data_IF_148053910462
#
_entry.id   IF_148053910462
#
_cell.length_a   1.000
_cell.length_b   1.000
_cell.length_c   1.000
_cell.angle_alpha   90.00
_cell.angle_beta   90.00
_cell.angle_gamma   90.00
#
_symmetry.space_group_name_H-M   'P 1'
#
loop_
_entity.id
_entity.type
_entity.pdbx_description
1 polymer ?
#
# COMPACT_ATOMS: atom_id res chain seq x y z
N UNK A 1 0.29 -8.86 3.35
CA UNK A 1 -0.64 -9.37 4.29
C UNK A 1 -2.23 -9.38 3.65
N UNK A 2 -2.85 -10.05 2.89
CA UNK A 2 -3.84 -9.96 2.03
C UNK A 2 -5.40 -10.04 3.27
N UNK A 3 -6.00 -8.62 3.29
CA UNK A 3 -7.50 -8.90 3.55
C UNK A 3 -8.38 -10.06 3.49
N UNK A 4 -8.36 -11.13 3.64
CA UNK A 4 -9.38 -12.02 3.51
C UNK A 4 -10.37 -11.88 3.97
N UNK A 5 -11.48 -11.26 3.06
CA UNK A 5 -13.08 -11.47 3.04
C UNK A 5 -13.35 -12.83 2.77
N UNK A 6 -13.72 -13.52 3.92
CA UNK A 6 -14.38 -15.09 3.35
C UNK A 6 -15.69 -15.01 3.43
N UNK A 7 -16.54 -15.29 2.46
CA UNK A 7 -17.57 -15.42 1.99
C UNK A 7 -18.22 -16.95 1.84
N UNK A 8 -18.29 -17.53 2.57
CA UNK A 8 -18.38 -18.81 3.08
C UNK A 8 -19.75 -19.57 2.01
N UNK A 9 -19.49 -19.75 0.44
CA UNK A 9 -20.23 -20.81 0.45
C UNK A 9 -19.21 -22.22 -0.29
N UNK A 10 -19.72 -23.07 0.26
CA UNK A 10 -19.09 -24.47 0.48
C UNK A 10 -18.35 -24.73 -0.35
N UNK A 11 -17.32 -23.73 -0.78
CA UNK A 11 -15.31 -23.95 -1.25
C UNK A 11 -15.44 -22.74 -0.69
N UNK A 12 -14.09 -22.99 0.08
CA UNK A 12 -13.22 -21.78 0.90
C UNK A 12 -12.59 -20.97 0.00
N UNK A 13 -13.20 -20.51 -0.88
CA UNK A 13 -12.48 -19.60 -1.93
C UNK A 13 -12.19 -18.20 -1.20
N UNK A 14 -11.43 -17.61 -1.29
CA UNK A 14 -10.22 -15.96 -0.93
C UNK A 14 -10.52 -15.47 -1.88
N UNK A 15 -11.21 -14.35 -1.92
CA UNK A 15 -10.88 -13.25 -2.99
C UNK A 15 -10.00 -12.52 -1.92
N UNK A 16 -9.10 -12.18 -2.46
CA UNK A 16 -8.24 -11.05 -2.56
C UNK A 16 -8.31 -10.24 -3.74
N UNK A 17 -8.08 -8.81 -2.86
CA UNK A 17 -7.81 -7.48 -3.99
C UNK A 17 -6.26 -7.76 -4.25
N UNK A 18 -5.56 -8.12 -5.96
CA UNK A 18 -4.26 -8.13 -5.96
C UNK A 18 -4.15 -6.91 -6.06
N UNK A 19 -3.24 -6.32 -5.37
CA UNK A 19 -2.21 -4.97 -5.11
C UNK A 19 -0.81 -5.67 -5.58
N UNK A 20 -0.59 -5.53 -6.41
CA UNK A 20 1.16 -5.44 -6.53
C UNK A 20 1.67 -4.63 -5.86
N UNK A 21 3.09 -4.95 -5.41
CA UNK A 21 4.08 -4.55 -4.63
C UNK A 21 4.83 -3.12 -5.60
N UNK A 22 5.03 -2.40 -4.45
CA UNK A 22 5.21 -1.35 -5.54
C UNK A 22 6.70 -1.19 -5.40
N UNK A 23 7.85 -1.25 -5.99
CA UNK A 23 8.75 -1.90 -5.69
C UNK A 23 9.69 -0.53 -5.50
N UNK A 24 9.38 0.76 -6.09
CA UNK A 24 9.70 2.20 -5.34
C UNK A 24 9.28 2.41 -4.11
N UNK A 25 8.17 1.94 -3.72
CA UNK A 25 7.96 2.48 -2.36
C UNK A 25 8.54 1.04 -1.21
N UNK A 26 9.25 -0.44 -2.07
CA UNK A 26 9.95 -1.16 -1.05
C UNK A 26 11.62 -0.26 -1.34
N UNK A 27 11.97 -0.18 -1.91
CA UNK A 27 13.44 0.80 -1.79
C UNK A 27 13.34 1.81 -0.93
N UNK A 28 12.05 2.79 -1.37
CA UNK A 28 12.09 3.82 -0.21
C UNK A 28 12.23 3.53 1.47
N UNK A 29 11.31 2.35 1.54
CA UNK A 29 11.02 2.13 3.17
C UNK A 29 12.28 1.23 3.74
N UNK A 30 12.85 0.26 2.43
CA UNK A 30 13.56 -0.55 3.08
C UNK A 30 15.20 0.41 3.70
N UNK A 31 15.17 1.40 2.86
CA UNK A 31 15.84 2.58 2.94
C UNK A 31 16.29 3.26 4.48
N UNK A 32 15.18 3.44 4.89
CA UNK A 32 14.91 4.65 6.02
C UNK A 32 15.54 3.58 7.58
N UNK A 33 16.17 4.89 7.90
CA UNK A 33 16.95 4.36 9.35
C UNK A 33 16.44 5.47 10.38
N UNK A 34 16.89 5.34 11.62
CA UNK A 34 16.65 6.15 12.60
C UNK A 34 17.00 7.50 12.28
N UNK A 35 18.05 7.36 11.93
CA UNK A 35 19.10 8.63 11.38
C UNK A 35 18.21 9.61 10.57
N UNK A 36 17.70 9.13 9.57
CA UNK A 36 17.28 9.54 8.12
C UNK A 36 15.62 9.80 8.00
N UNK A 37 14.96 9.20 9.04
CA UNK A 37 13.59 9.46 9.28
C UNK A 37 12.73 10.28 10.36
N UNK A 38 13.64 10.75 11.12
CA UNK A 38 13.30 12.05 12.12
C UNK A 38 11.53 12.86 11.65
N UNK A 39 10.82 12.61 10.55
CA UNK A 39 9.81 13.15 10.48
C UNK A 39 8.68 12.31 10.45
N UNK A 40 8.90 10.80 10.69
CA UNK A 40 7.82 10.12 11.46
C UNK A 40 8.20 9.90 13.34
N UNK A 41 7.38 10.42 13.73
CA UNK A 41 7.80 10.50 15.13
C UNK A 41 7.71 8.91 15.98
N UNK A 42 6.71 8.03 15.30
CA UNK A 42 6.43 6.67 15.68
C UNK A 42 7.50 5.87 14.88
N UNK A 43 8.89 6.16 14.14
CA UNK A 43 9.55 5.37 13.67
C UNK A 43 10.44 5.02 14.62
N UNK A 44 10.44 5.74 15.91
CA UNK A 44 11.36 5.10 17.10
C UNK A 44 10.92 3.87 17.78
N UNK A 45 9.09 3.57 18.18
CA UNK A 45 8.81 2.64 18.50
C UNK A 45 8.27 1.34 17.55
N UNK A 46 8.24 1.40 16.21
CA UNK A 46 8.62 1.06 15.05
C UNK A 46 9.79 0.03 14.91
N UNK A 47 10.82 0.69 15.32
CA UNK A 47 11.85 0.19 15.59
C UNK A 47 12.75 -0.56 16.33
N UNK A 48 12.13 -0.45 17.82
CA UNK A 48 11.96 -1.36 18.68
C UNK A 48 11.23 -2.23 18.68
N UNK A 49 9.73 -2.72 17.99
CA UNK A 49 9.22 -3.58 18.19
C UNK A 49 10.14 -4.71 16.70
N UNK A 50 10.01 -3.84 15.87
CA UNK A 50 10.40 -4.85 14.51
C UNK A 50 12.24 -5.47 14.47
N UNK A 51 12.64 -5.04 15.34
CA UNK A 51 14.03 -5.51 15.52
C UNK A 51 14.34 -5.91 17.15
N UNK A 52 13.21 -5.86 17.87
CA UNK A 52 12.93 -6.30 19.21
C UNK A 52 13.96 -5.82 20.05
N UNK A 53 14.18 -4.55 20.14
CA UNK A 53 15.61 -3.98 20.86
C UNK A 53 14.85 -2.64 21.76
N UNK A 54 15.66 -2.08 22.39
CA UNK A 54 15.12 -0.51 23.28
C UNK A 54 16.70 0.21 22.57
N UNK A 55 15.99 1.57 22.60
CA UNK A 55 16.47 2.70 21.99
C UNK A 55 16.70 3.26 23.46
N UNK A 56 18.23 3.74 23.66
CA UNK A 56 18.98 4.54 24.80
C UNK A 56 18.01 5.59 25.68
N UNK A 57 17.17 5.85 24.69
CA UNK A 57 16.28 7.30 25.42
C UNK A 57 14.90 6.63 25.66
N UNK A 58 14.64 5.54 26.07
CA UNK A 58 13.35 5.05 26.88
C UNK A 58 14.01 5.07 27.94
N UNK A 59 12.67 5.56 28.60
CA UNK A 59 13.29 6.09 30.51
C UNK A 59 13.29 4.92 31.25
N UNK A 60 12.59 3.81 30.88
CA UNK A 60 12.77 2.75 31.57
C UNK A 60 13.71 0.97 31.54
N UNK A 61 14.77 1.07 31.87
CA UNK A 61 15.41 0.35 32.36
C UNK A 61 15.23 -0.91 32.44
N UNK A 62 14.65 -1.64 31.59
CA UNK A 62 14.67 -3.00 31.76
C UNK A 62 15.97 -3.52 31.31
N UNK A 63 16.98 -4.29 32.25
CA UNK A 63 18.28 -4.84 32.32
C UNK A 63 18.84 -5.72 30.87
N UNK A 64 17.25 -6.53 30.80
CA UNK A 64 17.27 -8.09 30.09
C UNK A 64 16.93 -7.48 28.80
N UNK A 65 16.70 -6.35 27.86
CA UNK A 65 16.63 -5.79 26.66
C UNK A 65 17.80 -5.55 25.85
N UNK A 66 17.76 -5.92 24.64
CA UNK A 66 18.70 -6.08 23.71
C UNK A 66 18.63 -4.29 23.02
N UNK A 67 19.93 -4.03 23.53
CA UNK A 67 19.66 -2.56 22.89
C UNK A 67 20.24 -2.43 21.50
N UNK A 68 19.27 -1.18 20.84
CA UNK A 68 19.60 -1.15 20.00
C UNK A 68 20.67 -0.40 19.11
N UNK A 69 21.28 -0.68 18.17
CA UNK A 69 22.56 -0.16 17.45
C UNK A 69 22.53 0.99 16.66
N UNK A 70 21.34 0.88 15.98
CA UNK A 70 20.47 2.34 14.90
C UNK A 70 21.37 1.60 13.37
N UNK A 71 22.46 0.51 12.89
CA UNK A 71 22.58 -0.12 12.23
C UNK A 71 21.91 -1.00 11.55
N UNK A 72 20.54 -2.01 12.13
CA UNK A 72 20.03 -2.13 11.64
C UNK A 72 18.99 -2.12 10.60
N UNK A 73 19.14 -2.67 9.48
CA UNK A 73 18.35 -3.10 8.31
C UNK A 73 16.88 -4.04 7.91
N UNK A 74 15.85 -3.06 7.60
CA UNK A 74 14.59 -3.59 7.20
C UNK A 74 14.91 -4.46 5.85
N UNK A 75 14.50 -5.67 6.29
CA UNK A 75 14.30 -6.54 5.28
C UNK A 75 15.69 -7.47 5.00
N UNK A 76 16.34 -6.94 6.01
CA UNK A 76 17.81 -7.54 5.99
C UNK A 76 18.35 -8.19 7.32
N UNK A 77 17.75 -7.48 8.84
CA UNK A 77 17.84 -7.99 9.95
C UNK A 77 16.68 -8.08 10.85
N UNK A 78 15.12 -7.69 9.70
CA UNK A 78 14.04 -7.94 10.04
C UNK A 78 13.25 -8.32 8.86
N UNK A 79 12.23 -9.43 9.16
CA UNK A 79 11.03 -9.83 8.00
C UNK A 79 10.73 -8.35 7.71
N UNK A 80 10.28 -8.47 6.42
CA UNK A 80 9.98 -7.38 5.99
C UNK A 80 8.94 -7.97 4.86
N UNK A 81 7.82 -7.49 4.69
CA UNK A 81 6.47 -7.94 4.16
C UNK A 81 5.94 -6.83 3.82
N UNK A 82 5.37 -6.57 2.13
CA UNK A 82 4.82 -4.78 2.14
C UNK A 82 3.51 -5.25 2.19
N UNK A 83 2.98 -4.32 3.05
CA UNK A 83 1.52 -4.33 2.78
C UNK A 83 0.52 -4.09 1.93
N UNK A 84 -0.28 -4.94 1.35
CA UNK A 84 -0.60 -5.21 0.19
C UNK A 84 -2.27 -4.43 -0.31
N UNK A 85 -1.93 -2.78 -0.19
CA UNK A 85 -3.14 -1.68 -0.08
C UNK A 85 -1.90 -0.56 -0.13
N UNK A 86 -0.71 -0.70 -0.30
CA UNK A 86 0.61 0.69 -0.40
C UNK A 86 -0.30 1.39 -1.41
N UNK A 87 -0.10 0.68 -2.95
CA UNK A 87 -0.54 0.59 -3.97
C UNK A 87 -2.10 1.69 -4.05
N UNK A 88 -3.43 1.50 -3.03
CA UNK A 88 -4.40 2.38 -3.30
C UNK A 88 -3.99 3.48 -2.49
N UNK A 89 -3.05 3.40 -1.25
CA UNK A 89 -2.58 5.09 -0.60
C UNK A 89 -1.84 6.22 -1.75
N UNK A 90 -1.37 5.42 -2.48
CA UNK A 90 -0.12 5.91 -3.51
C UNK A 90 -1.17 6.47 -4.41
N UNK A 91 -2.23 5.60 -5.11
CA UNK A 91 -3.36 6.12 -6.10
C UNK A 91 -3.97 7.40 -5.82
N UNK A 92 -4.47 6.93 -4.01
CA UNK A 92 -5.19 7.77 -3.80
C UNK A 92 -4.79 9.89 -3.10
N UNK A 93 -3.26 9.76 -2.91
CA UNK A 93 -2.99 10.93 -3.30
C UNK A 93 -2.35 11.65 -4.19
N UNK A 94 -2.02 10.13 -5.39
CA UNK A 94 -1.83 11.23 -6.80
C UNK A 94 -2.70 11.51 -7.52
N UNK A 95 -4.06 10.78 -6.96
CA UNK A 95 -5.87 11.10 -7.42
C UNK A 95 -6.14 12.64 -7.28
N UNK A 96 -5.54 13.11 -6.03
CA UNK A 96 -5.80 14.44 -5.35
C UNK A 96 -4.63 15.21 -5.54
N UNK A 97 -3.40 14.87 -6.12
CA UNK A 97 -2.01 15.73 -6.65
C UNK A 97 -3.04 16.35 -8.32
N UNK A 98 -3.08 15.08 -9.09
CA UNK A 98 -3.92 15.54 -10.49
C UNK A 98 -4.90 16.30 -10.47
N UNK A 99 -6.10 16.58 -9.65
CA UNK A 99 -7.29 17.51 -9.64
C UNK A 99 -6.70 18.24 -8.96
N UNK A 100 -5.81 18.54 -8.15
CA UNK A 100 -5.08 20.22 -7.76
C UNK A 100 -4.58 20.49 -9.05
N UNK A 101 -3.59 19.63 -10.09
CA UNK A 101 -2.83 20.30 -10.57
C UNK A 101 -4.11 20.61 -11.76
N UNK A 102 -4.80 19.72 -12.22
CA UNK A 102 -6.19 20.23 -13.49
C UNK A 102 -6.80 21.61 -12.67
N UNK A 103 -7.26 21.22 -11.77
CA UNK A 103 -7.64 22.86 -11.27
C UNK A 103 -7.28 24.28 -11.71
N UNK A 104 -5.81 23.52 -11.24
CA UNK A 104 -4.67 24.69 -11.58
C UNK A 104 -5.08 25.48 -12.78
N UNK A 105 -4.35 24.46 -13.40
CA UNK A 105 -4.59 24.68 -15.26
C UNK A 105 -5.81 25.31 -15.38
N UNK A 106 -6.73 25.06 -14.75
CA UNK A 106 -8.09 25.79 -15.43
C UNK A 106 -8.23 27.02 -14.86
N UNK A 107 -7.97 27.26 -13.55
CA UNK A 107 -7.99 28.76 -13.08
C UNK A 107 -7.01 29.75 -12.96
N UNK A 108 -5.82 28.96 -13.53
CA UNK A 108 -4.65 29.62 -12.88
C UNK A 108 -3.55 29.63 -14.26
N UNK A 109 -4.32 29.67 -15.38
CA UNK A 109 -3.21 29.48 -16.79
C UNK A 109 -2.12 30.13 -16.92
N UNK A 110 -2.09 31.52 -16.38
CA UNK A 110 -0.89 32.73 -16.60
C UNK A 110 0.02 32.58 -14.74
N UNK A 111 -0.13 31.83 -13.71
CA UNK A 111 0.22 32.06 -13.02
C UNK A 111 1.15 30.32 -12.59
N UNK A 112 2.23 30.51 -12.38
CA UNK A 112 2.77 29.30 -11.63
C UNK A 112 2.66 29.57 -10.21
N UNK A 113 1.63 28.27 -9.61
CA UNK A 113 1.18 28.17 -8.06
C UNK A 113 -0.33 28.23 -7.86
N UNK A 114 -0.69 28.77 -6.76
CA UNK A 114 -1.97 29.18 -6.38
C UNK A 114 -2.45 30.57 -6.77
N UNK A 115 -3.60 30.79 -7.52
CA UNK A 115 -3.81 31.83 -7.75
C UNK A 115 -5.15 32.52 -6.36
N UNK A 116 -5.75 33.70 -6.79
CA UNK A 116 -6.89 34.11 -5.44
C UNK A 116 -7.76 33.34 -6.38
N UNK A 117 -8.39 33.14 -7.56
CA UNK A 117 -9.35 31.61 -7.88
C UNK A 117 -9.43 30.36 -7.77
N UNK A 118 -8.05 30.34 -7.39
CA UNK A 118 -7.73 28.46 -6.54
C UNK A 118 -8.04 28.71 -5.09
N UNK A 119 -7.65 29.65 -4.71
CA UNK A 119 -7.56 29.90 -3.20
C UNK A 119 -9.35 29.59 -2.61
N UNK A 120 -9.72 30.51 -3.47
CA UNK A 120 -11.17 30.51 -3.13
C UNK A 120 -12.50 30.18 -3.32
N UNK A 121 -11.77 28.98 -4.56
CA UNK A 121 -12.31 27.78 -5.08
C UNK A 121 -13.75 26.63 -4.20
N UNK A 122 -12.77 26.38 -3.03
CA UNK A 122 -13.47 26.07 -1.94
C UNK A 122 -13.90 24.50 -2.34
N UNK A 123 -14.09 23.27 -1.62
CA UNK A 123 -14.33 21.64 -1.07
C UNK A 123 -15.30 21.61 -2.63
N UNK A 124 -15.98 22.27 -2.91
CA UNK A 124 -17.52 21.88 -3.78
C UNK A 124 -16.65 22.05 -5.44
N UNK A 125 -15.71 23.32 -5.55
CA UNK A 125 -15.32 23.03 -7.14
C UNK A 125 -14.22 22.25 -6.98
N UNK A 126 -13.34 21.93 -6.33
CA UNK A 126 -12.52 20.62 -6.30
C UNK A 126 -13.11 18.96 -5.84
N UNK A 127 -14.18 19.33 -5.42
CA UNK A 127 -14.28 17.96 -5.59
C UNK A 127 -15.05 17.57 -7.29
N UNK A 128 -15.69 18.43 -7.94
CA UNK A 128 -15.35 18.08 -8.91
C UNK A 128 -14.34 17.54 -10.18
N UNK A 129 -13.18 18.62 -9.82
CA UNK A 129 -11.57 17.81 -10.19
C UNK A 129 -11.64 16.33 -9.90
N UNK A 130 -11.60 16.41 -8.59
CA UNK A 130 -11.58 14.76 -8.22
C UNK A 130 -12.22 13.70 -8.68
N UNK A 131 -13.32 14.03 -9.03
CA UNK A 131 -14.24 12.55 -9.66
C UNK A 131 -14.17 12.77 -11.11
N UNK A 132 -13.68 13.89 -11.81
CA UNK A 132 -13.41 14.10 -12.97
C UNK A 132 -11.80 13.17 -13.17
N UNK A 133 -10.79 13.21 -12.59
CA UNK A 133 -9.42 12.93 -12.88
C UNK A 133 -9.55 11.26 -13.16
N UNK A 134 -8.63 10.91 -14.00
CA UNK A 134 -8.21 9.89 -15.02
C UNK A 134 -6.41 9.75 -15.05
N UNK A 135 -6.02 8.82 -14.47
CA UNK A 135 -4.70 8.91 -14.70
C UNK A 135 -4.41 7.34 -14.55
N UNK A 136 -3.03 7.05 -15.49
CA UNK A 136 -2.77 5.58 -15.10
C UNK A 136 -1.47 5.73 -14.31
N UNK A 137 -1.97 4.79 -13.49
CA UNK A 137 -0.80 4.43 -12.26
C UNK A 137 0.03 4.11 -12.65
N UNK A 138 0.98 3.58 -11.70
CA UNK A 138 2.29 3.49 -12.18
C UNK A 138 2.84 1.91 -12.93
N UNK A 139 1.69 1.46 -13.33
CA UNK A 139 1.33 0.43 -13.54
C UNK A 139 0.87 0.56 -15.31
N UNK A 140 0.78 1.43 -15.55
CA UNK A 140 -0.08 1.61 -16.93
C UNK A 140 -1.24 1.17 -16.94
N UNK A 141 -2.21 0.95 -16.18
CA UNK A 141 -3.32 0.61 -15.60
C UNK A 141 -4.28 1.79 -15.28
N UNK A 142 -5.29 1.82 -16.11
CA UNK A 142 -7.07 2.90 -16.05
C UNK A 142 -7.51 2.33 -14.49
N UNK A 143 -7.34 3.13 -13.90
CA UNK A 143 -8.31 2.54 -12.36
C UNK A 143 -9.35 2.17 -12.56
N UNK A 144 -9.13 0.87 -13.21
CA UNK A 144 -10.61 -0.37 -13.32
C UNK A 144 -11.26 -1.03 -11.99
N UNK A 145 -12.29 -0.12 -12.03
CA UNK A 145 -12.73 -0.55 -11.21
C UNK A 145 -13.20 -2.34 -10.58
N UNK A 146 -12.40 -2.77 -9.41
CA UNK A 146 -12.42 -4.05 -8.43
C UNK A 146 -11.67 -5.20 -9.87
N UNK A 147 -10.58 -5.28 -9.88
CA UNK A 147 -9.85 -6.53 -10.06
C UNK A 147 -9.63 -7.25 -8.93
N UNK A 148 -9.87 -8.67 -8.66
CA UNK A 148 -9.61 -9.46 -7.84
C UNK A 148 -8.85 -10.84 -8.37
N UNK A 149 -8.29 -11.31 -7.70
CA UNK A 149 -7.44 -12.39 -7.77
C UNK A 149 -8.20 -13.68 -6.97
N UNK A 150 -8.49 -14.63 -7.32
CA UNK A 150 -9.34 -15.63 -6.42
C UNK A 150 -8.41 -16.48 -5.92
N UNK A 151 -8.01 -16.73 -4.92
CA UNK A 151 -7.03 -17.62 -3.96
C UNK A 151 -8.18 -19.37 -3.46
N UNK A 152 -7.39 -20.06 -3.80
CA UNK A 152 -7.92 -21.24 -2.80
C UNK A 152 -6.93 -21.99 -2.15
N UNK A 153 -7.52 -22.46 -0.85
CA UNK A 153 -6.43 -22.95 -0.07
C UNK A 153 -6.81 -24.45 -0.05
N UNK A 154 -5.55 -24.97 -0.62
CA UNK A 154 -5.25 -26.11 -1.13
C UNK A 154 -3.89 -26.97 -0.32
N UNK A 155 -4.21 -28.34 -0.33
CA UNK A 155 -3.04 -29.18 0.51
C UNK A 155 -2.62 -29.45 -0.83
N UNK A 156 -1.24 -29.60 -1.00
CA UNK A 156 -0.42 -30.38 -2.03
C UNK A 156 0.63 -30.99 -1.35
N UNK A 157 1.09 -32.33 -1.44
CA UNK A 157 1.91 -33.49 -1.02
C UNK A 157 3.35 -32.87 -1.70
N UNK A 158 3.72 -31.91 -2.47
CA UNK A 158 4.60 -31.81 -2.67
C UNK A 158 5.08 -30.02 -2.10
N UNK A 159 3.87 -29.85 -1.86
CA UNK A 159 4.50 -28.10 -1.49
C UNK A 159 3.86 -27.57 -0.29
N UNK A 160 3.06 -28.72 0.51
CA UNK A 160 2.54 -28.38 2.07
C UNK A 160 0.89 -27.85 1.37
N UNK A 161 0.14 -27.41 2.32
CA UNK A 161 -0.91 -26.46 2.67
C UNK A 161 -0.38 -25.55 2.12
N UNK A 162 -1.43 -24.34 1.32
CA UNK A 162 -0.81 -23.13 1.12
C UNK A 162 -2.39 -22.57 0.04
N UNK A 163 -2.23 -21.16 -0.30
CA UNK A 163 -3.20 -20.50 -1.06
C UNK A 163 -3.02 -20.59 -2.55
N UNK A 164 -3.06 -20.60 -3.30
CA UNK A 164 -3.02 -21.14 -4.52
C UNK A 164 -4.23 -19.78 -4.92
N UNK A 165 -3.09 -19.33 -6.80
CA UNK A 165 -4.29 -18.50 -7.66
C UNK A 165 -4.85 -19.39 -8.03
N UNK A 166 -6.92 -19.60 -8.07
CA UNK A 166 -6.93 -19.91 -9.74
C UNK A 166 -8.17 -19.49 -10.06
N UNK A 167 -7.99 -18.30 -10.08
CA UNK A 167 -8.62 -17.39 -11.31
C UNK A 167 -8.43 -15.91 -10.65
N UNK A 168 -9.19 -15.17 -11.81
CA UNK A 168 -9.62 -13.49 -11.49
C UNK A 168 -10.91 -13.16 -11.98
N UNK A 169 -11.35 -12.05 -11.16
CA UNK A 169 -12.42 -11.29 -11.60
C UNK A 169 -12.12 -10.15 -11.78
N UNK A 170 -12.42 -9.42 -12.59
CA UNK A 170 -12.46 -8.03 -13.31
C UNK A 170 -13.83 -7.71 -13.27
N UNK A 171 -14.04 -7.38 -14.81
CA UNK A 171 -15.73 -7.22 -15.06
C UNK A 171 -16.32 -8.48 -15.20
N UNK A 172 -15.79 -9.62 -15.45
CA UNK A 172 -15.98 -11.06 -16.13
C UNK A 172 -15.06 -12.22 -14.94
N UNK A 173 -15.72 -13.00 -14.55
CA UNK A 173 -14.95 -14.26 -13.71
C UNK A 173 -14.15 -15.25 -15.15
N UNK A 174 -12.86 -15.73 -14.71
CA UNK A 174 -12.07 -16.31 -15.67
C UNK A 174 -11.13 -17.34 -14.02
N UNK A 175 -11.98 -18.31 -14.29
CA UNK A 175 -11.20 -19.28 -13.05
C UNK A 175 -10.84 -20.57 -14.17
N UNK A 176 -9.82 -20.97 -13.35
CA UNK A 176 -8.44 -22.59 -14.12
C UNK A 176 -9.11 -23.69 -13.86
N UNK A 177 -10.30 -24.50 -13.85
CA UNK A 177 -11.00 -25.31 -13.62
C UNK A 177 -9.93 -26.30 -12.97
N UNK A 178 -8.85 -26.60 -13.92
CA UNK A 178 -7.75 -27.87 -13.62
C UNK A 178 -7.03 -27.18 -12.26
N UNK A 179 -7.08 -26.07 -11.47
CA UNK A 179 -6.57 -25.93 -10.31
C UNK A 179 -7.09 -26.02 -9.38
N UNK A 180 -8.58 -26.39 -9.43
CA UNK A 180 -9.86 -26.52 -8.51
C UNK A 180 -9.53 -28.05 -8.26
N UNK A 181 -9.38 -28.47 -7.34
CA UNK A 181 -9.04 -30.35 -6.99
C UNK A 181 -11.36 -30.32 -6.67
#
# INVERSE_FOLDING_TARGET
MCVFLCVCVCVCVCVCVCVWCSSGFDAYFTSRTLENNRRNVWFAEYWEENFNCKLMSSSKRDDSSRKCTGQERIGIDSKYEQEGKVQFVIDAVYAMAHALHNMQRDLCPEYSGICPDMDLAGGKKLLKYIRSVSFNGEQSKRLVLGRYDLFQYQWNNATGPGYRVIGQWTETLHLNAALIP
#
